data_IF_046669378574
#
_entry.id   IF_046669378574
#
_cell.length_a   1.000
_cell.length_b   1.000
_cell.length_c   1.000
_cell.angle_alpha   90.00
_cell.angle_beta   90.00
_cell.angle_gamma   90.00
#
_symmetry.space_group_name_H-M   'P 1'
#
loop_
_entity.id
_entity.type
_entity.pdbx_description
1 polymer ?
#
# COMPACT_ATOMS: atom_id res chain seq x y z
N UNK A 1 -20.24 -13.24 -40.15
CA UNK A 1 -19.78 -12.57 -39.82
C UNK A 1 -19.78 -12.06 -38.41
N UNK A 2 -21.28 -12.03 -38.06
CA UNK A 2 -21.45 -11.68 -36.47
C UNK A 2 -21.21 -12.51 -35.77
N UNK A 3 -20.61 -14.27 -35.95
CA UNK A 3 -20.47 -14.85 -35.25
C UNK A 3 -18.63 -15.10 -35.12
N UNK A 4 -17.98 -14.38 -35.61
CA UNK A 4 -16.54 -14.45 -35.98
C UNK A 4 -16.17 -13.21 -34.65
N UNK A 5 -16.74 -11.82 -34.93
CA UNK A 5 -17.21 -10.47 -33.87
C UNK A 5 -17.42 -10.94 -32.72
N UNK A 6 -18.32 -11.90 -32.29
CA UNK A 6 -18.77 -12.41 -30.80
C UNK A 6 -17.80 -13.31 -30.67
N UNK A 7 -17.06 -13.97 -31.64
CA UNK A 7 -16.13 -14.86 -30.93
C UNK A 7 -14.90 -13.88 -30.04
N UNK A 8 -14.39 -12.98 -30.71
CA UNK A 8 -13.32 -12.27 -30.78
C UNK A 8 -13.61 -11.19 -29.62
N UNK A 9 -14.62 -10.93 -29.36
CA UNK A 9 -15.42 -10.23 -28.32
C UNK A 9 -15.45 -10.58 -26.67
N UNK A 10 -15.79 -12.61 -26.95
CA UNK A 10 -16.07 -13.03 -26.07
C UNK A 10 -14.40 -13.72 -25.79
N UNK A 11 -13.07 -13.89 -26.82
CA UNK A 11 -12.10 -14.06 -26.21
C UNK A 11 -11.24 -12.79 -25.40
N UNK A 12 -11.30 -11.67 -25.78
CA UNK A 12 -11.17 -10.45 -25.34
C UNK A 12 -11.25 -10.64 -23.72
N UNK A 13 -12.67 -10.85 -23.46
CA UNK A 13 -13.05 -10.47 -22.43
C UNK A 13 -12.65 -12.10 -21.29
N UNK A 14 -12.57 -13.18 -21.97
CA UNK A 14 -11.85 -13.93 -21.19
C UNK A 14 -10.01 -13.66 -20.85
N UNK A 15 -9.65 -13.01 -22.03
CA UNK A 15 -8.48 -12.34 -21.57
C UNK A 15 -8.65 -11.41 -20.20
N UNK A 16 -9.16 -10.45 -20.50
CA UNK A 16 -9.33 -9.64 -19.37
C UNK A 16 -10.07 -9.99 -17.95
N UNK A 17 -10.42 -10.83 -18.16
CA UNK A 17 -10.95 -11.82 -16.79
C UNK A 17 -9.74 -12.84 -16.45
N UNK A 18 -9.19 -13.12 -16.61
CA UNK A 18 -7.32 -13.67 -16.87
C UNK A 18 -6.24 -12.64 -16.21
N UNK A 19 -6.71 -11.65 -16.63
CA UNK A 19 -5.65 -10.44 -16.23
C UNK A 19 -6.07 -10.02 -15.15
N UNK A 20 -7.37 -10.07 -14.70
CA UNK A 20 -7.94 -9.60 -13.55
C UNK A 20 -7.87 -10.46 -12.21
N UNK A 21 -7.71 -11.93 -12.80
CA UNK A 21 -7.60 -13.07 -11.76
C UNK A 21 -6.45 -13.10 -11.17
N UNK A 22 -4.97 -13.17 -12.21
CA UNK A 22 -3.83 -13.32 -12.11
C UNK A 22 -3.09 -11.91 -10.72
N UNK A 23 -4.31 -10.71 -10.42
CA UNK A 23 -3.75 -9.92 -9.84
C UNK A 23 -2.73 -8.86 -10.10
N UNK A 24 -2.28 -8.15 -9.48
CA UNK A 24 -1.01 -6.95 -9.41
C UNK A 24 -0.20 -7.39 -7.94
N UNK A 25 1.06 -7.44 -8.53
CA UNK A 25 2.09 -7.85 -7.46
C UNK A 25 2.50 -6.08 -6.97
N UNK A 26 2.88 -5.68 -6.24
CA UNK A 26 3.19 -4.54 -5.41
C UNK A 26 4.51 -4.68 -4.89
N UNK A 27 5.93 -4.36 -4.91
CA UNK A 27 7.08 -4.69 -4.43
C UNK A 27 7.63 -2.88 -3.97
N UNK A 28 7.72 -3.34 -2.28
CA UNK A 28 8.52 -1.74 -2.47
C UNK A 28 9.55 -2.30 -1.29
N UNK A 29 11.09 -1.59 -2.03
CA UNK A 29 12.05 -1.79 -1.40
C UNK A 29 12.67 -0.77 -0.89
N UNK A 30 13.53 -0.25 0.28
CA UNK A 30 13.86 0.89 0.80
C UNK A 30 14.83 0.25 1.55
N UNK A 31 16.16 1.12 1.86
CA UNK A 31 17.38 1.48 2.21
C UNK A 31 17.67 2.78 2.62
N UNK A 32 17.50 3.24 4.61
CA UNK A 32 17.83 4.45 4.88
C UNK A 32 18.54 4.17 5.91
N UNK A 33 19.84 4.95 4.98
CA UNK A 33 21.41 5.28 6.09
C UNK A 33 21.50 6.59 6.17
N UNK A 34 21.53 7.22 7.09
CA UNK A 34 21.65 8.23 7.76
C UNK A 34 20.24 9.18 7.21
N UNK A 35 20.65 10.70 6.54
CA UNK A 35 20.45 11.08 6.12
C UNK A 35 19.80 10.73 4.29
N UNK A 36 20.34 10.01 4.11
CA UNK A 36 19.88 9.47 2.74
C UNK A 36 18.62 8.18 2.82
N UNK A 37 17.89 8.27 1.97
CA UNK A 37 16.54 7.69 1.39
C UNK A 37 16.80 7.33 0.39
N UNK A 38 17.01 5.94 -0.02
CA UNK A 38 16.76 5.33 -1.30
C UNK A 38 15.84 4.76 -1.19
N UNK A 39 14.58 4.44 -2.26
CA UNK A 39 13.13 3.58 -2.85
C UNK A 39 12.87 3.17 -3.84
N UNK A 40 12.57 1.88 -4.04
CA UNK A 40 11.72 1.78 -5.50
C UNK A 40 10.75 1.11 -4.84
N UNK A 41 9.41 1.59 -5.79
CA UNK A 41 8.12 1.08 -5.63
C UNK A 41 8.19 0.13 -7.09
N UNK A 42 7.86 -0.54 -7.58
CA UNK A 42 7.66 -1.45 -8.49
C UNK A 42 6.00 -1.86 -8.16
N UNK A 43 5.44 -2.02 -9.56
CA UNK A 43 4.28 -2.14 -9.99
C UNK A 43 4.03 -3.63 -10.90
N UNK A 44 3.65 -4.68 -10.65
CA UNK A 44 4.18 -5.56 -11.59
C UNK A 44 2.46 -6.56 -12.15
N UNK A 45 1.99 -6.24 -12.95
CA UNK A 45 0.86 -7.27 -13.83
C UNK A 45 1.32 -8.20 -14.66
N UNK A 46 0.53 -9.26 -14.23
CA UNK A 46 0.96 -10.82 -14.62
C UNK A 46 1.74 -11.02 -13.09
N UNK A 47 2.31 -10.45 -12.43
CA UNK A 47 3.45 -11.04 -11.30
C UNK A 47 4.99 -10.94 -12.13
N UNK A 48 5.23 -10.93 -13.36
CA UNK A 48 5.88 -10.66 -14.13
C UNK A 48 6.16 -9.70 -15.01
N UNK A 49 4.95 -8.80 -15.83
CA UNK A 49 4.93 -7.65 -16.57
C UNK A 49 5.22 -6.42 -15.43
N UNK A 50 6.38 -5.37 -15.42
CA UNK A 50 6.81 -4.22 -15.08
C UNK A 50 6.29 -3.15 -15.58
N UNK A 51 4.88 -2.80 -14.89
CA UNK A 51 4.17 -1.63 -15.60
C UNK A 51 4.53 -0.26 -15.05
N UNK A 52 4.70 0.27 -14.21
CA UNK A 52 4.99 1.04 -13.24
C UNK A 52 6.44 0.54 -12.49
N UNK A 53 7.30 1.69 -12.21
CA UNK A 53 8.41 1.93 -11.20
C UNK A 53 9.11 3.31 -10.91
N UNK A 54 9.07 3.66 -9.82
CA UNK A 54 9.23 4.83 -8.80
C UNK A 54 10.25 4.50 -8.09
N UNK A 55 11.71 4.83 -8.49
CA UNK A 55 12.51 5.45 -7.42
C UNK A 55 13.06 6.25 -6.62
N UNK A 56 13.57 6.86 -5.59
CA UNK A 56 13.74 8.20 -5.13
C UNK A 56 15.25 7.55 -4.17
N UNK A 57 15.98 8.40 -4.44
CA UNK A 57 16.01 9.83 -4.88
C UNK A 57 15.19 9.70 -6.54
N UNK A 58 14.41 10.61 -7.25
CA UNK A 58 14.26 10.55 -8.43
C UNK A 58 15.69 11.04 -9.24
N UNK A 59 16.20 10.69 -10.31
CA UNK A 59 16.95 11.09 -11.24
C UNK A 59 16.22 12.01 -12.42
N UNK A 60 14.80 12.32 -12.42
CA UNK A 60 14.55 13.27 -13.47
C UNK A 60 13.74 13.71 -12.43
N UNK A 61 14.34 14.83 -11.90
CA UNK A 61 13.44 16.65 -11.47
C UNK A 61 12.26 16.76 -12.42
N UNK A 62 11.25 16.17 -12.37
CA UNK A 62 10.06 16.77 -12.70
C UNK A 62 8.94 17.74 -11.80
N UNK A 63 9.44 19.01 -11.64
CA UNK A 63 9.06 19.69 -10.51
C UNK A 63 7.35 19.74 -10.79
N UNK A 64 6.48 18.98 -10.06
CA UNK A 64 5.11 19.15 -9.92
C UNK A 64 4.67 19.55 -8.90
N UNK A 65 4.92 20.60 -8.24
CA UNK A 65 4.75 21.36 -7.33
C UNK A 65 3.34 21.64 -7.26
N UNK A 66 2.60 20.54 -6.85
CA UNK A 66 0.91 20.63 -6.77
C UNK A 66 0.92 21.22 -4.58
N UNK A 67 1.20 22.08 -4.80
CA UNK A 67 1.02 23.09 -3.67
C UNK A 67 -0.87 23.16 -4.02
N UNK A 68 -2.03 22.09 -3.64
CA UNK A 68 -3.38 22.49 -3.05
C UNK A 68 -3.29 23.10 -1.83
N UNK A 69 -3.08 24.18 -1.39
CA UNK A 69 -3.45 25.05 -0.52
C UNK A 69 -5.38 25.02 -0.49
N UNK A 70 -5.49 24.15 -0.30
CA UNK A 70 -7.36 23.97 0.07
C UNK A 70 -7.95 23.47 1.39
N UNK A 71 -7.53 25.27 2.26
CA UNK A 71 -7.85 25.63 3.75
C UNK A 71 -9.66 24.96 3.43
N UNK A 72 -10.07 24.12 3.27
CA UNK A 72 -11.32 23.80 2.84
C UNK A 72 -11.73 23.36 4.72
N UNK A 73 -12.67 23.53 5.32
CA UNK A 73 -13.33 23.77 6.65
C UNK A 73 -13.37 22.04 7.05
N UNK A 74 -12.04 21.72 7.32
CA UNK A 74 -12.23 19.93 7.92
C UNK A 74 -13.39 19.66 8.45
N UNK A 75 -14.32 20.50 9.56
CA UNK A 75 -15.55 20.05 10.04
C UNK A 75 -16.76 19.98 9.04
N UNK A 76 -17.18 20.49 8.07
CA UNK A 76 -18.41 19.92 7.53
C UNK A 76 -17.68 18.26 6.19
N UNK A 77 -16.55 18.05 6.42
CA UNK A 77 -15.94 17.01 5.73
C UNK A 77 -15.85 16.13 6.61
N UNK A 78 -16.08 16.10 7.68
CA UNK A 78 -15.88 15.04 8.71
C UNK A 78 -17.66 14.43 8.79
N UNK A 79 -18.67 15.62 8.91
CA UNK A 79 -19.53 15.17 8.90
C UNK A 79 -20.27 14.60 7.97
N UNK A 80 -19.64 15.04 6.71
CA UNK A 80 -20.62 14.31 5.18
C UNK A 80 -19.52 12.56 5.13
N UNK A 81 -18.70 12.47 5.50
CA UNK A 81 -18.67 11.36 5.64
C UNK A 81 -18.83 10.16 6.67
N UNK A 82 -19.15 10.66 7.69
CA UNK A 82 -19.61 9.87 9.05
C UNK A 82 -21.08 8.72 8.70
N UNK A 83 -21.48 9.00 7.33
CA UNK A 83 -22.86 8.15 7.12
C UNK A 83 -21.72 6.81 6.31
N UNK A 84 -21.17 7.83 5.40
CA UNK A 84 -20.14 6.87 4.52
C UNK A 84 -19.13 5.66 5.13
N UNK A 85 -18.70 5.97 6.83
CA UNK A 85 -17.72 5.47 7.09
C UNK A 85 -17.60 4.02 7.14
N UNK A 86 -18.87 3.55 7.89
CA UNK A 86 -19.35 2.10 7.73
C UNK A 86 -19.25 1.78 6.89
N UNK A 87 -19.47 1.97 6.02
CA UNK A 87 -19.54 1.37 4.24
C UNK A 87 -17.78 1.16 3.77
N UNK A 88 -17.20 2.09 4.33
CA UNK A 88 -16.11 2.75 4.23
C UNK A 88 -14.95 1.30 4.87
N UNK A 89 -15.22 1.23 5.86
CA UNK A 89 -15.03 0.21 6.70
C UNK A 89 -15.44 -1.44 6.76
N UNK A 90 -16.22 -1.47 6.13
CA UNK A 90 -16.41 -2.82 4.99
C UNK A 90 -15.54 -2.79 4.39
N UNK A 91 -15.73 -2.00 3.51
CA UNK A 91 -14.80 -2.24 1.83
C UNK A 91 -13.55 -1.93 2.61
N UNK A 92 -12.31 -1.69 3.73
CA UNK A 92 -11.31 -2.02 3.64
C UNK A 92 -10.82 -3.19 4.40
N UNK A 93 -12.45 -3.73 5.16
CA UNK A 93 -11.95 -4.98 5.80
C UNK A 93 -12.22 -6.15 4.38
N UNK A 94 -12.71 -5.58 3.60
CA UNK A 94 -12.99 -6.67 2.31
C UNK A 94 -11.37 -6.30 1.28
N UNK A 95 -10.74 -5.08 1.48
CA UNK A 95 -9.58 -5.02 0.92
C UNK A 95 -8.82 -5.47 1.28
N UNK A 96 -8.37 -5.69 2.37
CA UNK A 96 -7.67 -6.32 3.36
C UNK A 96 -7.27 -8.10 2.86
N UNK A 97 -8.65 -8.36 2.96
CA UNK A 97 -8.49 -10.13 2.63
C UNK A 97 -8.24 -10.38 1.00
N UNK A 98 -8.16 -9.10 -0.19
CA UNK A 98 -7.96 -9.50 -1.26
C UNK A 98 -6.25 -9.53 -1.16
N UNK A 99 -5.57 -8.32 -0.25
CA UNK A 99 -4.26 -8.91 -0.04
C UNK A 99 -4.04 -9.78 0.31
N UNK A 100 -2.84 -10.23 -0.34
CA UNK A 100 -1.95 -11.58 -0.05
C UNK A 100 -0.77 -10.84 0.17
N UNK A 101 0.01 -10.94 1.26
CA UNK A 101 1.33 -10.82 1.55
C UNK A 101 2.17 -12.36 1.78
N UNK A 102 3.25 -11.53 0.24
CA UNK A 102 4.02 -12.52 0.12
C UNK A 102 5.53 -12.86 0.45
N UNK A 103 5.76 -11.50 0.80
CA UNK A 103 7.11 -10.93 1.57
C UNK A 103 7.25 -9.58 2.65
N UNK A 104 7.57 -9.78 3.66
CA UNK A 104 7.64 -8.80 4.29
C UNK A 104 9.03 -8.68 5.18
N UNK A 105 10.36 -9.07 4.71
CA UNK A 105 10.98 -8.49 5.47
C UNK A 105 11.61 -7.06 5.59
N UNK A 106 11.77 -6.80 6.88
CA UNK A 106 12.57 -5.52 7.19
C UNK A 106 13.60 -5.68 8.34
N UNK A 107 14.90 -4.82 8.52
CA UNK A 107 15.73 -4.86 9.26
C UNK A 107 15.51 -3.43 9.13
N UNK A 108 15.78 -3.56 11.04
CA UNK A 108 16.03 -1.60 11.66
C UNK A 108 17.27 -1.64 12.25
N UNK A 109 17.83 -0.59 11.87
CA UNK A 109 19.51 -0.48 12.97
C UNK A 109 19.26 0.88 13.60
N UNK A 110 19.05 0.93 15.44
CA UNK A 110 18.59 1.78 16.30
C UNK A 110 19.52 1.91 17.21
N UNK A 111 19.79 3.06 17.46
CA UNK A 111 21.08 3.70 18.42
C UNK A 111 20.03 5.26 19.01
N UNK A 112 20.20 5.19 20.49
CA UNK A 112 20.26 7.21 21.03
C UNK A 112 21.36 7.29 21.33
N UNK A 113 21.58 8.62 21.68
CA UNK A 113 22.85 8.74 22.38
C UNK A 113 23.42 8.28 23.92
N UNK A 114 22.57 7.96 24.47
CA UNK A 114 22.29 6.93 25.71
C UNK A 114 22.56 5.40 25.65
N UNK A 115 23.46 4.83 26.04
CA UNK A 115 23.87 3.83 25.92
C UNK A 115 22.31 2.83 26.84
N UNK A 116 22.21 3.50 27.72
CA UNK A 116 21.12 2.56 28.47
C UNK A 116 19.59 2.94 27.92
N UNK A 117 19.62 3.83 27.21
CA UNK A 117 18.13 4.28 26.64
C UNK A 117 17.93 3.36 25.31
N UNK A 118 19.34 3.01 24.49
CA UNK A 118 19.22 2.10 23.44
C UNK A 118 18.92 0.59 23.68
N UNK A 119 19.77 0.59 24.94
CA UNK A 119 19.49 -1.10 25.43
C UNK A 119 18.04 -1.32 25.84
N UNK A 120 16.83 -0.29 26.30
CA UNK A 120 16.03 -0.01 26.63
C UNK A 120 14.81 -0.23 25.46
N UNK A 121 15.17 1.15 24.72
CA UNK A 121 14.19 1.08 23.77
C UNK A 121 14.35 -0.43 22.39
N UNK A 122 15.19 -0.94 22.38
CA UNK A 122 15.43 -2.12 21.41
C UNK A 122 15.14 -3.40 22.23
N UNK A 123 14.88 -3.44 23.49
CA UNK A 123 14.08 -4.55 23.96
C UNK A 123 12.77 -4.12 23.96
N UNK A 124 12.03 -3.50 23.63
CA UNK A 124 10.42 -2.93 23.36
C UNK A 124 10.26 -3.05 21.75
N UNK A 125 10.84 -2.63 21.06
CA UNK A 125 11.49 -3.04 19.61
C UNK A 125 10.93 -4.79 19.33
N UNK A 126 12.24 -5.21 20.26
CA UNK A 126 12.37 -6.85 19.93
C UNK A 126 10.69 -7.58 20.37
N UNK A 127 10.49 -6.89 21.52
CA UNK A 127 8.62 -7.60 22.30
C UNK A 127 7.82 -7.31 21.09
N UNK A 128 8.09 -6.18 20.33
CA UNK A 128 6.55 -6.08 19.06
C UNK A 128 7.36 -7.00 17.77
N UNK A 129 8.80 -6.84 17.88
CA UNK A 129 8.42 -8.17 16.24
C UNK A 129 8.64 -8.84 16.62
N UNK A 130 8.81 -9.62 17.84
CA UNK A 130 8.08 -10.89 18.19
C UNK A 130 7.16 -11.07 17.78
N UNK A 131 5.89 -10.32 18.46
CA UNK A 131 4.51 -10.39 18.00
C UNK A 131 4.46 -10.11 16.65
N UNK A 132 5.02 -9.80 15.48
CA UNK A 132 4.57 -9.32 14.28
C UNK A 132 5.06 -10.59 13.30
N UNK A 133 6.51 -11.12 14.08
CA UNK A 133 6.72 -11.95 13.46
C UNK A 133 6.15 -13.16 13.61
N UNK A 134 5.35 -13.73 14.85
CA UNK A 134 4.43 -14.95 15.13
C UNK A 134 3.67 -14.28 14.45
N UNK A 135 2.28 -13.28 13.88
CA UNK A 135 1.21 -12.94 13.41
C UNK A 135 1.20 -13.38 11.70
N UNK A 136 2.22 -13.19 11.18
CA UNK A 136 2.51 -13.92 10.06
C UNK A 136 3.41 -14.81 9.51
N UNK A 137 3.70 -15.77 8.83
CA UNK A 137 5.12 -16.79 8.31
C UNK A 137 5.57 -15.64 7.56
N UNK A 138 4.96 -14.90 6.76
CA UNK A 138 5.89 -14.19 5.69
C UNK A 138 6.25 -13.04 6.28
N UNK A 139 6.50 -12.79 7.64
CA UNK A 139 7.14 -11.57 8.04
C UNK A 139 8.07 -11.76 9.04
N UNK A 140 9.57 -11.12 8.45
CA UNK A 140 10.96 -10.88 8.98
C UNK A 140 11.36 -9.81 8.97
N UNK A 141 10.79 -9.50 10.55
CA UNK A 141 11.09 -8.41 11.10
C UNK A 141 12.53 -8.18 12.07
N UNK A 142 13.46 -7.49 11.96
CA UNK A 142 15.07 -7.70 12.87
C UNK A 142 15.17 -6.50 13.40
N UNK A 143 15.74 -6.36 14.29
CA UNK A 143 16.40 -4.93 15.03
C UNK A 143 17.82 -5.41 15.50
N UNK A 144 18.81 -4.62 15.48
CA UNK A 144 19.98 -4.26 16.31
C UNK A 144 20.16 -2.72 16.45
N UNK A 145 20.55 -3.16 18.16
CA UNK A 145 21.45 -1.79 18.54
C UNK A 145 22.10 -1.18 17.98
N UNK A 146 22.54 0.12 17.96
CA UNK A 146 23.63 0.56 17.63
C UNK A 146 24.15 1.18 18.52
N UNK A 147 25.25 1.34 19.37
CA UNK A 147 25.98 2.26 20.23
C UNK A 147 26.67 3.17 19.87
N UNK A 148 26.84 3.78 18.77
CA UNK A 148 27.73 4.68 17.70
C UNK A 148 27.76 5.89 17.89
N UNK A 149 26.01 6.03 18.44
CA UNK A 149 25.20 7.17 18.75
C UNK A 149 23.63 7.30 18.35
N UNK A 150 23.22 8.76 18.30
CA UNK A 150 21.80 8.46 17.39
C UNK A 150 21.68 7.98 15.94
N UNK A 151 21.28 7.04 15.68
CA UNK A 151 20.75 6.19 14.51
C UNK A 151 19.53 5.82 14.41
N UNK A 152 19.20 5.65 13.22
CA UNK A 152 17.94 5.43 13.21
C UNK A 152 17.90 4.79 10.90
N UNK A 153 18.47 3.65 10.89
CA UNK A 153 18.75 3.04 9.66
C UNK A 153 17.81 2.05 9.38
N UNK A 154 17.15 1.74 8.20
CA UNK A 154 16.69 0.44 7.96
C UNK A 154 16.43 0.14 6.73
N UNK A 155 16.22 -1.22 6.45
CA UNK A 155 15.97 -1.53 4.92
C UNK A 155 14.85 -2.32 5.03
N UNK A 156 14.02 -3.09 3.60
CA UNK A 156 13.03 -3.64 3.58
C UNK A 156 12.92 -3.78 2.21
N UNK A 157 12.09 -5.00 1.96
CA UNK A 157 11.81 -5.91 1.27
C UNK A 157 10.47 -6.34 0.89
N UNK A 158 9.35 -5.41 0.49
CA UNK A 158 8.09 -5.53 0.76
C UNK A 158 7.15 -6.25 -0.45
N UNK A 159 6.47 -7.10 -0.41
CA UNK A 159 6.15 -7.54 -1.84
C UNK A 159 4.25 -7.90 -1.30
N UNK A 160 3.25 -7.58 -1.78
CA UNK A 160 2.20 -7.71 -2.07
C UNK A 160 1.38 -8.26 -3.15
N UNK A 161 0.69 -9.08 -3.20
CA UNK A 161 -0.22 -9.55 -3.81
C UNK A 161 -1.62 -9.35 -4.04
N UNK A 162 -2.26 -8.46 -4.80
CA UNK A 162 -3.64 -7.66 -4.93
C UNK A 162 -3.96 -8.47 -5.90
N UNK A 163 -5.24 -9.31 -5.61
CA UNK A 163 -6.56 -10.07 -6.43
C UNK A 163 -7.50 -9.33 -6.86
N UNK A 164 -7.33 -8.42 -7.95
CA UNK A 164 -8.14 -7.21 -8.34
C UNK A 164 -9.51 -8.16 -8.54
N UNK A 165 -9.93 -8.94 -9.13
CA UNK A 165 -10.72 -9.85 -9.36
C UNK A 165 -11.38 -10.35 -7.85
N UNK A 166 -11.53 -10.20 -6.95
CA UNK A 166 -11.96 -10.32 -5.36
C UNK A 166 -12.12 -8.89 -5.15
N UNK A 167 -11.70 -7.62 -5.62
CA UNK A 167 -12.03 -6.32 -5.12
C UNK A 167 -13.04 -5.78 -5.87
N UNK A 168 -13.77 -6.92 -7.26
CA UNK A 168 -14.66 -5.87 -7.89
C UNK A 168 -15.86 -6.35 -7.14
N UNK A 169 -16.08 -7.03 -6.60
CA UNK A 169 -17.52 -7.07 -6.31
C UNK A 169 -17.70 -6.18 -4.82
N UNK A 170 -16.57 -6.29 -3.88
CA UNK A 170 -16.93 -5.28 -2.45
C UNK A 170 -16.96 -3.39 -3.11
N UNK A 171 -16.23 -3.63 -4.45
CA UNK A 171 -15.86 -2.15 -5.01
C UNK A 171 -17.64 -1.36 -5.49
N UNK A 172 -18.23 -2.75 -6.05
CA UNK A 172 -19.55 -2.09 -6.37
C UNK A 172 -20.42 -2.30 -5.75
N UNK A 173 -20.51 -2.86 -4.61
CA UNK A 173 -21.14 -2.79 -3.31
C UNK A 173 -21.03 -1.52 -2.78
N UNK A 174 -20.02 -1.03 -2.65
CA UNK A 174 -19.40 0.36 -2.00
C UNK A 174 -20.06 1.77 -3.17
N UNK A 175 -19.90 1.43 -4.32
CA UNK A 175 -20.37 2.06 -5.69
C UNK A 175 -21.96 2.63 -5.83
N UNK A 176 -22.68 1.59 -4.88
CA UNK A 176 -24.25 0.86 -5.29
C UNK A 176 -24.82 1.88 -3.93
N UNK A 177 -23.90 1.83 -2.93
CA UNK A 177 -24.59 2.80 -2.12
C UNK A 177 -25.42 4.13 -2.29
N UNK A 178 -26.47 4.52 -1.59
CA UNK A 178 -26.96 5.98 -2.38
C UNK A 178 -25.94 7.10 -1.69
N UNK A 179 -25.76 6.78 -0.47
CA UNK A 179 -24.66 7.90 0.06
C UNK A 179 -23.65 8.26 -0.22
N UNK A 180 -22.56 6.76 -0.79
CA UNK A 180 -21.87 7.18 -1.62
C UNK A 180 -21.98 7.66 -3.04
N UNK A 181 -22.58 7.69 -3.95
CA UNK A 181 -22.88 7.67 -4.88
C UNK A 181 -23.35 9.57 -5.00
N UNK A 182 -23.97 10.13 -3.59
CA UNK A 182 -24.63 11.76 -3.57
C UNK A 182 -23.42 11.77 -3.61
N UNK A 183 -21.86 11.67 -2.26
CA UNK A 183 -20.76 11.84 -1.82
C UNK A 183 -20.26 11.84 -3.28
N UNK A 184 -19.95 11.00 -4.27
CA UNK A 184 -18.88 11.55 -5.58
C UNK A 184 -19.93 12.29 -6.55
N UNK A 185 -20.86 12.87 -6.65
CA UNK A 185 -21.43 13.46 -7.56
C UNK A 185 -21.16 14.83 -6.43
N UNK A 186 -21.24 15.15 -5.82
CA UNK A 186 -20.97 16.81 -4.68
C UNK A 186 -19.86 16.94 -4.23
N UNK A 187 -18.70 16.10 -4.94
CA UNK A 187 -17.07 16.54 -5.15
C UNK A 187 -16.61 16.82 -6.62
N UNK A 188 -18.03 16.20 -7.81
CA UNK A 188 -17.65 16.22 -8.98
C UNK A 188 -18.32 17.65 -8.98
N UNK A 189 -19.45 18.18 -8.63
CA UNK A 189 -19.97 19.67 -8.88
C UNK A 189 -19.39 20.61 -8.34
N UNK A 190 -18.42 21.05 -7.03
CA UNK A 190 -17.85 21.78 -6.13
C UNK A 190 -16.30 21.87 -7.36
#
# INVERSE_FOLDING_TARGET
MLNILGMIILIIILFIIILLYIGVKITLIYDKKGSELNGCLKILILKKIKVYSVSYPSEDEDDGEDETDEDRDHKDIFEFLKPCFEYFKEFVKSFMKCIKITRLENHLVFGLDSYADTAQYIGYIWSILIVINNAHEKAHFTAEPSFSGSVFDGDGNNELDINILKLIPPAIKLISKKEVRELIKGVKNG
#
